data_IF_931468851008
#
_entry.id   IF_931468851008
#
_cell.length_a   1.000
_cell.length_b   1.000
_cell.length_c   1.000
_cell.angle_alpha   90.00
_cell.angle_beta   90.00
_cell.angle_gamma   90.00
#
_symmetry.space_group_name_H-M   'P 1'
#
loop_
_entity.id
_entity.type
_entity.pdbx_description
1 polymer ?
#
# COMPACT_ATOMS: atom_id res chain seq x y z
N UNK A 1 -66.23 -33.54 -29.40
CA UNK A 1 -66.03 -33.91 -27.69
C UNK A 1 -64.11 -33.93 -27.40
N UNK A 2 -63.62 -34.75 -28.28
CA UNK A 2 -62.33 -35.19 -28.48
C UNK A 2 -61.09 -34.05 -28.37
N UNK A 3 -61.41 -33.22 -28.71
CA UNK A 3 -60.59 -31.80 -28.96
C UNK A 3 -60.21 -31.13 -27.59
N UNK A 4 -61.78 -31.14 -26.56
CA UNK A 4 -61.42 -30.31 -25.41
C UNK A 4 -61.23 -31.05 -24.31
N UNK A 5 -60.74 -32.28 -24.40
CA UNK A 5 -60.11 -33.18 -23.04
C UNK A 5 -58.40 -33.08 -23.44
N UNK A 6 -58.07 -32.91 -24.62
CA UNK A 6 -56.34 -32.75 -24.93
C UNK A 6 -56.10 -31.11 -24.66
N UNK A 7 -57.34 -30.39 -24.93
CA UNK A 7 -56.88 -28.96 -24.32
C UNK A 7 -56.86 -28.60 -23.12
N UNK A 8 -57.34 -29.47 -22.38
CA UNK A 8 -57.52 -29.34 -20.75
C UNK A 8 -56.24 -30.23 -20.09
N UNK A 9 -55.95 -31.40 -20.79
CA UNK A 9 -54.22 -32.07 -20.22
C UNK A 9 -53.11 -31.34 -20.45
N UNK A 10 -53.14 -30.63 -21.79
CA UNK A 10 -52.11 -29.88 -22.58
C UNK A 10 -51.93 -28.17 -21.29
N UNK A 11 -53.21 -28.05 -20.99
CA UNK A 11 -52.98 -26.73 -20.35
C UNK A 11 -52.83 -27.02 -18.63
N UNK A 12 -52.96 -28.45 -18.17
CA UNK A 12 -52.51 -27.93 -16.93
C UNK A 12 -51.69 -29.09 -16.95
N UNK A 13 -50.69 -29.48 -17.75
CA UNK A 13 -48.75 -30.14 -18.09
C UNK A 13 -48.62 -28.32 -18.36
N UNK A 14 -48.74 -27.81 -18.70
CA UNK A 14 -48.39 -26.09 -18.96
C UNK A 14 -47.69 -25.38 -17.59
N UNK A 15 -49.27 -25.28 -16.84
CA UNK A 15 -48.84 -24.49 -15.49
C UNK A 15 -48.29 -25.64 -14.46
N UNK A 16 -48.56 -26.58 -14.49
CA UNK A 16 -47.38 -27.54 -13.47
C UNK A 16 -45.68 -27.44 -14.18
N UNK A 17 -45.83 -27.26 -15.29
CA UNK A 17 -44.15 -27.20 -15.68
C UNK A 17 -43.68 -25.83 -15.87
N UNK A 18 -44.44 -24.57 -15.91
CA UNK A 18 -44.30 -23.09 -15.10
C UNK A 18 -44.06 -22.98 -14.36
N UNK A 19 -44.98 -23.80 -13.35
CA UNK A 19 -44.74 -24.04 -10.98
C UNK A 19 -43.33 -24.40 -11.14
N UNK A 20 -43.18 -25.52 -11.48
CA UNK A 20 -41.92 -26.09 -11.45
C UNK A 20 -40.63 -24.99 -11.55
N UNK A 21 -40.67 -24.80 -13.16
CA UNK A 21 -39.70 -23.57 -14.15
C UNK A 21 -39.27 -22.17 -13.00
N UNK A 22 -40.42 -21.91 -12.38
CA UNK A 22 -40.70 -20.70 -11.47
C UNK A 22 -40.18 -20.77 -10.30
N UNK A 23 -40.29 -21.98 -9.48
CA UNK A 23 -39.59 -22.59 -8.29
C UNK A 23 -38.14 -22.62 -8.35
N UNK A 24 -37.57 -23.12 -9.49
CA UNK A 24 -36.09 -23.28 -9.68
C UNK A 24 -35.53 -21.67 -10.19
N UNK A 25 -36.19 -21.15 -11.01
CA UNK A 25 -35.65 -19.98 -10.80
C UNK A 25 -35.45 -19.26 -9.24
N UNK A 26 -36.54 -19.24 -8.66
CA UNK A 26 -36.89 -18.62 -7.77
C UNK A 26 -35.09 -19.07 -6.85
N UNK A 27 -35.39 -20.34 -7.10
CA UNK A 27 -34.35 -21.20 -6.11
C UNK A 27 -32.94 -21.02 -6.35
N UNK A 28 -32.36 -20.44 -7.74
CA UNK A 28 -31.61 -20.26 -8.58
C UNK A 28 -30.94 -18.54 -8.15
N UNK A 29 -32.25 -17.68 -8.75
CA UNK A 29 -31.25 -16.42 -8.26
C UNK A 29 -31.23 -15.84 -6.66
N UNK A 30 -31.72 -16.50 -5.81
CA UNK A 30 -31.70 -16.77 -4.48
C UNK A 30 -29.61 -16.91 -4.30
N UNK A 31 -29.56 -18.24 -5.12
CA UNK A 31 -28.32 -18.31 -4.81
C UNK A 31 -27.21 -17.75 -5.47
N UNK A 32 -27.25 -17.34 -6.47
CA UNK A 32 -26.93 -16.18 -6.98
C UNK A 32 -27.01 -14.79 -6.71
N UNK A 33 -27.98 -14.34 -5.98
CA UNK A 33 -27.74 -13.04 -4.65
C UNK A 33 -26.52 -13.31 -3.83
N UNK A 34 -26.69 -14.20 -3.43
CA UNK A 34 -25.59 -14.30 -2.29
C UNK A 34 -24.40 -14.46 -3.26
N UNK A 35 -23.86 -15.25 -3.96
CA UNK A 35 -22.68 -15.52 -4.56
C UNK A 35 -21.96 -14.20 -5.20
N UNK A 36 -23.17 -13.33 -5.81
CA UNK A 36 -22.78 -12.24 -6.21
C UNK A 36 -22.69 -10.89 -5.16
N UNK A 37 -23.02 -11.57 -3.77
CA UNK A 37 -22.82 -10.24 -2.66
C UNK A 37 -21.32 -10.45 -2.04
N UNK A 38 -20.97 -12.00 -2.32
CA UNK A 38 -19.20 -12.53 -1.63
C UNK A 38 -18.51 -12.32 -2.61
N UNK A 39 -19.27 -11.87 -4.21
CA UNK A 39 -18.06 -11.70 -5.06
C UNK A 39 -17.97 -10.07 -4.89
N UNK A 40 -18.92 -9.11 -4.52
CA UNK A 40 -18.74 -7.31 -4.72
C UNK A 40 -18.41 -7.40 -2.90
N UNK A 41 -18.22 -8.02 -2.36
CA UNK A 41 -17.82 -7.96 -0.90
C UNK A 41 -15.80 -8.04 -1.40
N UNK A 42 -15.96 -8.91 -1.79
CA UNK A 42 -14.52 -9.48 -2.48
C UNK A 42 -13.77 -8.27 -3.15
N UNK A 43 -14.79 -7.37 -3.60
CA UNK A 43 -14.11 -6.27 -4.48
C UNK A 43 -14.31 -5.29 -3.60
N UNK A 44 -15.07 -4.63 -3.13
CA UNK A 44 -15.00 -3.64 -2.46
C UNK A 44 -13.23 -3.50 -1.01
N UNK A 45 -13.13 -4.83 -0.63
CA UNK A 45 -12.11 -5.31 0.25
C UNK A 45 -10.98 -4.98 -0.52
N UNK A 46 -10.77 -5.37 -1.96
CA UNK A 46 -9.52 -5.55 -2.46
C UNK A 46 -9.57 -4.02 -3.10
N UNK A 47 -10.40 -3.06 -3.05
CA UNK A 47 -9.94 -1.77 -3.40
C UNK A 47 -9.66 -0.74 -2.34
N UNK A 48 -10.52 -1.19 -1.04
CA UNK A 48 -10.18 -0.61 -0.09
C UNK A 48 -8.86 -0.88 0.33
N UNK A 49 -8.11 -1.88 0.05
CA UNK A 49 -6.78 -2.47 0.44
C UNK A 49 -6.06 -1.67 -0.65
N UNK A 50 -6.35 -1.48 -2.03
CA UNK A 50 -5.52 -0.69 -3.33
C UNK A 50 -5.62 0.65 -2.79
N UNK A 51 -6.43 1.30 -2.16
CA UNK A 51 -6.49 2.49 -1.61
C UNK A 51 -5.55 3.11 -0.61
N UNK A 52 -5.30 2.21 0.10
CA UNK A 52 -4.91 2.12 1.75
C UNK A 52 -2.83 2.05 0.78
N UNK A 53 -2.43 0.91 0.08
CA UNK A 53 -1.24 0.69 -0.06
C UNK A 53 -0.87 1.97 -1.31
N UNK A 54 -1.97 2.78 -1.58
CA UNK A 54 -1.41 3.79 -2.72
C UNK A 54 -1.17 4.82 -1.71
N UNK A 55 -2.08 4.99 -0.65
CA UNK A 55 -1.77 6.20 0.31
C UNK A 55 -0.47 5.88 1.30
N UNK A 56 -0.12 4.87 1.16
CA UNK A 56 1.06 4.91 1.96
C UNK A 56 2.31 4.89 1.24
N UNK A 57 2.07 4.58 -0.38
CA UNK A 57 3.44 4.81 -1.18
C UNK A 57 3.28 6.30 -1.37
N UNK A 58 2.11 6.88 -1.30
CA UNK A 58 2.17 8.70 -1.36
C UNK A 58 3.24 9.20 -0.62
N UNK A 59 2.39 8.36 0.85
CA UNK A 59 3.22 9.15 2.28
C UNK A 59 4.38 8.74 2.24
N UNK A 60 5.26 8.03 1.34
CA UNK A 60 6.78 7.63 1.08
C UNK A 60 7.16 8.35 0.15
N UNK A 61 6.65 9.39 -0.65
CA UNK A 61 7.10 10.06 -1.87
C UNK A 61 8.50 11.26 -1.92
N UNK A 62 7.79 12.23 -0.45
CA UNK A 62 9.06 13.12 0.28
C UNK A 62 10.22 12.35 0.45
N UNK A 63 9.96 11.83 1.33
CA UNK A 63 11.85 10.89 1.57
C UNK A 63 12.63 10.73 0.35
N UNK A 64 12.07 10.29 -1.42
CA UNK A 64 12.57 10.37 -2.25
C UNK A 64 13.46 11.51 -2.99
N UNK A 65 12.46 12.68 -2.04
CA UNK A 65 12.72 13.84 -2.56
C UNK A 65 13.80 14.68 -1.41
N UNK A 66 14.10 14.33 -0.51
CA UNK A 66 14.81 14.59 0.59
C UNK A 66 16.22 13.56 -0.21
N UNK A 67 16.19 12.63 0.05
CA UNK A 67 17.43 11.95 -0.67
C UNK A 67 17.82 11.82 -1.63
N UNK A 68 17.53 12.40 -2.78
CA UNK A 68 17.60 13.19 -3.80
C UNK A 68 18.47 13.99 -3.78
N UNK A 69 17.91 15.43 -3.10
CA UNK A 69 18.70 16.43 -2.87
C UNK A 69 19.77 16.31 -2.66
N UNK A 70 19.95 15.15 -0.73
CA UNK A 70 20.91 14.95 -0.38
C UNK A 70 22.22 14.19 -1.13
N UNK A 71 21.94 13.61 -1.64
CA UNK A 71 23.28 12.73 -3.16
C UNK A 71 23.44 13.27 -4.26
N UNK A 72 21.87 14.12 -4.64
CA UNK A 72 22.31 15.16 -6.05
C UNK A 72 22.69 16.33 -5.52
N UNK A 73 23.92 16.35 -4.87
CA UNK A 73 24.53 18.44 -4.79
C UNK A 73 24.86 18.87 -6.60
N UNK A 74 23.97 19.23 -6.79
CA UNK A 74 24.37 19.98 -8.40
C UNK A 74 25.51 21.49 -7.92
N UNK A 75 26.43 21.28 -8.79
CA UNK A 75 27.63 21.78 -8.57
C UNK A 75 28.81 21.44 -7.41
N UNK A 76 28.02 20.92 -6.72
CA UNK A 76 29.49 20.42 -5.50
C UNK A 76 30.40 19.36 -6.38
N UNK A 77 31.77 19.26 -6.10
CA UNK A 77 32.87 18.33 -6.65
C UNK A 77 33.20 17.22 -6.24
N UNK A 78 33.35 16.14 -6.93
CA UNK A 78 33.21 14.64 -6.43
C UNK A 78 33.86 14.76 -4.89
N UNK A 79 34.52 15.18 -4.55
CA UNK A 79 35.78 15.12 -3.57
C UNK A 79 34.87 15.60 -2.20
N UNK A 80 34.02 16.63 -2.48
CA UNK A 80 32.93 17.02 -1.42
C UNK A 80 32.07 16.42 -1.42
N UNK A 81 31.43 15.56 -1.87
CA UNK A 81 30.46 14.50 -1.67
C UNK A 81 30.17 13.62 0.03
N UNK A 82 31.73 13.30 0.15
CA UNK A 82 31.60 12.38 0.94
C UNK A 82 31.30 13.37 2.30
N UNK A 83 31.83 14.96 2.34
CA UNK A 83 31.08 15.36 3.72
C UNK A 83 29.79 15.95 3.70
N UNK A 84 29.36 16.04 4.51
CA UNK A 84 27.81 16.31 5.31
C UNK A 84 27.39 17.68 4.33
N UNK A 85 26.03 17.97 4.55
CA UNK A 85 26.25 19.61 3.48
C UNK A 85 25.98 20.20 4.68
N UNK A 86 25.71 21.87 4.43
CA UNK A 86 25.57 22.81 5.64
C UNK A 86 24.38 22.54 6.56
N UNK A 87 24.23 22.96 7.48
CA UNK A 87 23.50 22.32 8.28
C UNK A 87 21.82 23.06 8.58
N UNK A 88 21.98 23.49 7.70
CA UNK A 88 20.50 24.07 6.93
C UNK A 88 20.13 23.14 6.45
N UNK A 89 20.49 22.94 5.55
CA UNK A 89 20.03 21.69 4.44
C UNK A 89 19.69 20.53 4.52
N UNK A 90 20.64 19.84 5.96
CA UNK A 90 20.73 19.20 7.26
C UNK A 90 18.93 19.04 7.41
N UNK A 91 18.76 20.14 8.16
CA UNK A 91 17.74 20.69 9.32
C UNK A 91 16.59 20.48 8.43
N UNK A 92 16.25 21.16 7.55
CA UNK A 92 15.30 21.32 6.49
C UNK A 92 15.16 19.36 5.82
N UNK A 93 16.13 18.84 5.62
CA UNK A 93 15.91 17.33 5.44
C UNK A 93 15.26 16.93 6.54
N UNK A 94 16.03 16.83 7.60
CA UNK A 94 15.24 16.41 9.00
C UNK A 94 13.61 16.61 9.42
N UNK A 95 13.32 17.87 9.03
CA UNK A 95 12.05 18.20 9.03
C UNK A 95 11.24 17.62 8.53
N UNK A 96 11.13 17.79 6.29
CA UNK A 96 10.63 17.04 5.70
C UNK A 96 10.69 15.55 6.55
N UNK A 97 11.39 14.97 6.58
CA UNK A 97 11.88 13.41 6.93
C UNK A 97 10.19 12.96 8.26
N UNK A 98 10.58 14.37 8.86
CA UNK A 98 9.93 14.35 10.11
C UNK A 98 8.67 14.28 9.96
N UNK A 99 7.68 14.92 9.03
CA UNK A 99 6.55 15.14 8.21
C UNK A 99 6.29 13.58 7.52
N UNK A 100 7.26 13.35 6.81
CA UNK A 100 7.11 11.93 6.08
C UNK A 100 6.67 10.84 6.99
N UNK A 101 7.37 10.88 8.34
CA UNK A 101 7.27 9.78 9.10
C UNK A 101 5.89 10.07 9.90
N UNK A 102 5.20 11.37 9.83
CA UNK A 102 3.72 11.35 10.70
C UNK A 102 2.66 11.05 9.58
N UNK A 103 3.13 11.26 8.32
CA UNK A 103 1.94 10.94 7.07
C UNK A 103 2.26 9.19 6.89
N UNK A 104 3.23 8.70 7.15
CA UNK A 104 3.24 7.15 6.81
C UNK A 104 2.62 6.56 8.32
N UNK A 105 2.70 7.26 9.17
CA UNK A 105 2.66 6.47 10.85
C UNK A 105 0.96 6.45 10.65
N UNK A 106 0.24 7.97 9.88
CA UNK A 106 -1.19 7.72 9.48
C UNK A 106 -1.47 6.78 8.17
N UNK A 107 -0.33 6.58 7.64
CA UNK A 107 -1.19 5.29 6.64
C UNK A 107 -1.31 4.08 6.54
N UNK A 108 -0.15 4.43 7.57
CA UNK A 108 0.13 2.43 8.66
C UNK A 108 -0.76 1.71 9.09
N UNK A 109 -1.73 3.17 9.99
CA UNK A 109 -2.64 2.74 10.64
C UNK A 109 -3.95 2.22 9.88
N UNK A 110 -3.83 2.67 8.49
CA UNK A 110 -5.19 2.20 7.88
C UNK A 110 -4.92 1.01 7.19
N UNK A 111 -3.60 0.44 6.86
CA UNK A 111 -2.95 -0.85 6.61
C UNK A 111 -3.33 -1.66 7.39
N UNK A 112 -2.86 -1.49 8.81
CA UNK A 112 -3.33 -2.64 10.40
C UNK A 112 -5.09 -2.77 10.28
N UNK A 113 -5.84 -1.89 9.63
CA UNK A 113 -7.07 -2.45 9.58
C UNK A 113 -7.34 -3.39 8.25
N UNK A 114 -6.89 -2.32 7.20
CA UNK A 114 -7.77 -3.12 5.82
C UNK A 114 -6.72 -4.47 5.31
N UNK A 115 -5.37 -4.57 6.03
CA UNK A 115 -4.15 -4.78 4.96
C UNK A 115 -3.95 -6.48 5.74
N UNK A 116 -3.29 -7.58 4.78
CA UNK A 116 -3.17 -8.50 5.51
C UNK A 116 -1.76 -8.39 6.32
N UNK A 117 -1.45 -9.05 7.32
CA UNK A 117 -0.53 -8.97 8.46
C UNK A 117 0.69 -8.51 7.34
N UNK A 118 1.40 -9.72 6.75
CA UNK A 118 2.35 -9.64 6.12
C UNK A 118 2.63 -8.30 5.14
N UNK A 119 1.72 -7.78 5.09
CA UNK A 119 2.00 -6.57 4.17
C UNK A 119 1.76 -5.23 5.21
N UNK A 120 1.27 -5.48 6.56
CA UNK A 120 1.38 -4.67 7.61
C UNK A 120 2.87 -4.36 8.41
N UNK A 121 3.35 -5.58 8.62
CA UNK A 121 4.66 -5.76 8.73
C UNK A 121 5.69 -4.57 7.72
N UNK A 122 5.79 -5.69 6.75
CA UNK A 122 6.48 -5.17 5.79
C UNK A 122 6.26 -3.27 5.91
N UNK A 123 5.26 -2.49 5.64
CA UNK A 123 4.82 -1.33 6.22
C UNK A 123 5.22 -0.86 7.43
N UNK A 124 5.57 -1.62 8.31
CA UNK A 124 6.12 -0.77 9.98
C UNK A 124 7.78 -0.81 9.49
N UNK A 125 8.27 -2.32 8.35
CA UNK A 125 9.80 -1.48 8.32
C UNK A 125 10.20 -0.38 7.52
N UNK A 126 9.29 0.07 6.59
CA UNK A 126 9.27 1.35 5.83
C UNK A 126 9.16 2.55 6.75
N UNK A 127 8.05 2.19 7.61
CA UNK A 127 8.48 3.78 8.73
C UNK A 127 9.52 3.43 9.38
N UNK A 128 10.26 2.29 10.09
CA UNK A 128 11.29 2.60 10.70
C UNK A 128 12.39 2.82 10.32
N UNK A 129 12.37 2.12 9.16
CA UNK A 129 13.76 2.78 8.23
C UNK A 129 13.81 4.58 8.30
N UNK A 130 12.43 4.97 7.60
CA UNK A 130 12.62 6.24 7.49
C UNK A 130 12.60 7.16 8.30
N UNK A 131 12.05 6.67 9.51
CA UNK A 131 12.59 6.89 11.41
C UNK A 131 13.64 6.89 11.47
N UNK A 132 14.72 6.12 11.48
CA UNK A 132 15.78 5.54 11.54
C UNK A 132 17.03 6.06 10.52
N UNK A 133 16.84 6.59 9.20
CA UNK A 133 17.12 8.17 8.55
C UNK A 133 16.93 9.69 8.98
N UNK A 134 15.73 9.87 9.70
CA UNK A 134 15.80 10.79 10.47
C UNK A 134 16.51 10.78 10.96
N UNK A 135 16.79 10.09 12.38
CA UNK A 135 17.30 10.19 13.57
C UNK A 135 18.99 10.20 13.11
N UNK A 136 19.23 9.00 11.95
CA UNK A 136 20.53 9.48 11.59
C UNK A 136 20.99 10.78 11.21
N UNK A 137 20.23 11.63 10.33
CA UNK A 137 20.14 12.88 9.97
C UNK A 137 20.85 13.85 11.26
N UNK A 138 19.43 14.02 12.36
CA UNK A 138 19.70 14.58 13.50
C UNK A 138 21.18 14.32 14.35
N UNK A 139 21.32 13.22 13.68
CA UNK A 139 23.01 12.87 14.61
C UNK A 139 24.11 14.00 13.75
N UNK A 140 23.93 13.80 12.34
CA UNK A 140 24.64 14.02 11.62
C UNK A 140 24.72 16.05 11.59
N UNK A 141 23.36 15.90 11.49
CA UNK A 141 23.28 18.32 12.12
C UNK A 141 24.28 18.09 13.42
N UNK A 142 24.13 17.73 14.11
CA UNK A 142 24.41 18.08 15.50
C UNK A 142 25.71 17.92 15.72
N UNK A 143 26.45 16.89 14.91
CA UNK A 143 27.89 17.06 14.99
C UNK A 143 28.60 18.20 13.64
N UNK A 144 27.80 18.31 12.83
CA UNK A 144 28.13 19.15 11.95
C UNK A 144 28.13 20.45 12.63
N UNK A 145 27.25 21.06 13.49
CA UNK A 145 27.06 22.18 14.23
C UNK A 145 28.17 22.67 15.62
N UNK A 146 28.32 20.95 15.91
CA UNK A 146 29.89 21.09 16.83
C UNK A 146 31.15 20.89 15.66
N UNK A 147 30.85 21.38 14.86
CA UNK A 147 32.66 21.24 13.92
C UNK A 147 33.49 20.11 14.33
N UNK A 148 32.37 18.90 14.60
CA UNK A 148 32.95 17.59 14.75
C UNK A 148 33.04 16.79 13.17
N UNK A 149 34.48 16.49 12.97
CA UNK A 149 34.47 15.60 11.76
C UNK A 149 33.49 14.51 11.85
N UNK A 150 32.92 14.86 11.13
CA UNK A 150 31.61 13.29 10.80
C UNK A 150 32.46 12.38 9.65
N UNK A 151 33.78 11.74 10.05
CA UNK A 151 34.02 10.50 8.94
C UNK A 151 32.80 9.40 8.72
N UNK A 152 32.66 9.15 7.69
CA UNK A 152 31.71 8.35 7.08
C UNK A 152 29.98 8.14 6.91
N UNK A 153 29.78 10.34 7.17
CA UNK A 153 28.33 10.55 6.68
C UNK A 153 28.01 9.83 5.35
N UNK A 154 28.86 9.47 4.14
CA UNK A 154 28.45 9.18 3.23
C UNK A 154 28.05 7.39 3.21
N UNK A 155 29.01 7.24 3.50
CA UNK A 155 28.52 5.26 3.92
C UNK A 155 27.64 5.15 4.80
N UNK A 156 27.59 6.41 5.84
CA UNK A 156 26.50 5.84 6.72
C UNK A 156 24.76 6.40 5.95
N UNK A 157 25.14 7.18 5.34
CA UNK A 157 24.02 7.91 4.50
C UNK A 157 23.42 6.61 3.29
N UNK A 158 24.33 5.67 2.34
CA UNK A 158 24.38 4.69 1.61
C UNK A 158 23.97 3.74 2.28
N UNK A 159 24.20 3.04 3.93
CA UNK A 159 23.76 2.10 4.27
C UNK A 159 21.99 2.40 4.91
N UNK A 160 21.80 3.67 5.40
CA UNK A 160 20.03 4.22 5.70
C UNK A 160 19.43 3.45 4.68
N UNK A 161 20.18 4.50 3.00
CA UNK A 161 19.27 4.43 2.27
C UNK A 161 18.66 2.82 1.70
N UNK A 162 20.05 2.43 1.54
CA UNK A 162 19.87 0.54 0.94
C UNK A 162 18.92 0.03 2.00
N UNK A 163 19.36 0.03 3.01
CA UNK A 163 18.05 -0.74 4.18
C UNK A 163 16.43 -0.15 3.95
N UNK A 164 16.15 1.33 3.80
CA UNK A 164 14.94 1.85 3.00
C UNK A 164 14.60 0.85 2.00
N UNK A 165 15.17 1.14 0.71
CA UNK A 165 15.11 0.72 -0.79
C UNK A 165 14.36 -1.07 -0.65
N UNK A 166 15.27 -1.72 0.42
CA UNK A 166 15.36 -2.96 0.49
C UNK A 166 13.62 -3.07 1.39
N UNK A 167 13.52 -2.56 2.14
CA UNK A 167 12.37 -2.44 3.28
C UNK A 167 10.71 -2.04 1.92
N UNK A 168 11.11 -1.49 1.48
CA UNK A 168 10.31 -0.49 -0.06
C UNK A 168 9.85 -1.69 -0.74
N UNK A 169 11.14 -1.85 -1.36
CA UNK A 169 10.65 -3.21 -2.62
C UNK A 169 10.07 -4.70 -1.91
N UNK A 170 10.30 -4.49 -0.32
CA UNK A 170 9.25 -5.82 0.36
C UNK A 170 7.67 -5.82 0.19
N UNK A 171 7.91 -4.46 1.07
CA UNK A 171 6.53 -3.82 1.02
C UNK A 171 5.41 -3.75 -0.77
N UNK A 172 6.33 -3.70 -1.49
CA UNK A 172 5.34 -3.98 -2.89
C UNK A 172 5.54 -4.76 -3.60
N UNK A 173 6.29 -5.85 -3.02
CA UNK A 173 6.07 -7.12 -3.40
C UNK A 173 5.22 -7.90 -2.45
N UNK A 174 5.19 -7.72 -1.49
CA UNK A 174 3.69 -8.35 -0.47
C UNK A 174 2.57 -7.90 -1.25
N UNK A 175 2.34 -6.11 -1.68
CA UNK A 175 1.11 -5.68 -2.00
C UNK A 175 0.88 -6.29 -2.86
N UNK A 176 1.28 -6.71 -4.14
CA UNK A 176 1.39 -7.07 -5.21
C UNK A 176 0.83 -8.12 -5.44
N UNK A 177 1.68 -8.98 -4.06
CA UNK A 177 1.33 -10.54 -4.13
C UNK A 177 -0.14 -10.53 -3.70
N UNK A 178 -0.60 -10.27 -2.70
CA UNK A 178 -1.81 -9.49 -2.27
C UNK A 178 -2.94 -9.31 -3.77
N UNK A 179 -2.42 -8.28 -3.86
CA UNK A 179 -3.58 -7.92 -5.42
C UNK A 179 -3.59 -8.80 -6.45
N UNK A 180 -2.68 -9.74 -6.89
CA UNK A 180 -2.52 -10.52 -7.76
C UNK A 180 -3.07 -12.11 -7.35
N UNK A 181 -3.46 -12.33 -6.00
CA UNK A 181 -3.85 -13.52 -5.29
C UNK A 181 -5.00 -13.48 -6.07
N UNK A 182 -5.72 -14.99 -6.59
CA UNK A 182 -7.44 -15.00 -6.61
C UNK A 182 -8.09 -15.40 -5.57
N UNK A 183 -9.65 -14.28 -5.52
CA UNK A 183 -10.51 -14.42 -4.91
C UNK A 183 -10.75 -15.77 -4.05
#
# INVERSE_FOLDING_TARGET
MEQALAALLGTGLGVAGTLCTSGLTYASVRRQARDQGVVDHQRELRNERREAYLAFMQAAEPVDDVLHRLAHRDGVPAAARDTPPTADVLDAAVEELGTAVHALSKAQARLDLMGPEPVAEDAVNVWSDVRSLRAYLERVVRGVCESAAYDGYRTGLEDAVDNLERSREKFTRSAREVMTAPP
#
